data_IF_892906100520
#
_entry.id   IF_892906100520
#
_cell.length_a   1.000
_cell.length_b   1.000
_cell.length_c   1.000
_cell.angle_alpha   90.00
_cell.angle_beta   90.00
_cell.angle_gamma   90.00
#
_symmetry.space_group_name_H-M   'P 1'
#
loop_
_entity.id
_entity.type
_entity.pdbx_description
1 polymer ?
#
# COMPACT_ATOMS: atom_id res chain seq x y z
N UNK A 1 -8.95 12.34 1.69
CA UNK A 1 -7.87 11.61 1.01
C UNK A 1 -7.17 12.05 0.17
N UNK A 2 -7.98 12.63 -0.77
CA UNK A 2 -6.65 12.99 -1.99
C UNK A 2 -5.62 13.28 -1.40
N UNK A 3 -6.05 14.58 -0.77
CA UNK A 3 -4.88 15.48 0.11
C UNK A 3 -3.91 14.55 0.82
N UNK A 4 -4.44 13.95 1.26
CA UNK A 4 -3.61 12.42 2.61
C UNK A 4 -2.94 11.83 1.51
N UNK A 5 -3.05 11.82 0.53
CA UNK A 5 -2.09 10.62 -0.61
C UNK A 5 -1.28 11.41 -1.09
N UNK A 6 -1.50 12.97 -1.58
CA UNK A 6 -0.20 13.90 -1.64
C UNK A 6 0.41 14.16 -0.84
N UNK A 7 0.23 14.22 1.37
CA UNK A 7 0.84 14.42 1.81
C UNK A 7 1.91 12.94 2.11
N UNK A 8 1.07 11.87 2.39
CA UNK A 8 1.91 10.63 2.34
C UNK A 8 3.31 10.53 1.26
N UNK A 9 2.87 10.95 -0.26
CA UNK A 9 3.86 11.19 -1.39
C UNK A 9 4.98 11.80 -1.05
N UNK A 10 4.67 13.41 -0.58
CA UNK A 10 5.62 14.14 -0.57
C UNK A 10 6.63 13.57 1.04
N UNK A 11 5.86 13.22 2.40
CA UNK A 11 6.31 12.56 3.09
C UNK A 11 7.97 11.47 3.03
N UNK A 12 7.14 10.69 1.66
CA UNK A 12 7.74 9.20 1.23
C UNK A 12 8.57 9.61 -0.10
N UNK A 13 9.19 10.89 -0.37
CA UNK A 13 9.99 10.93 -1.70
C UNK A 13 10.69 9.95 -2.05
N UNK A 14 11.48 9.65 -1.14
CA UNK A 14 12.85 9.05 -0.80
C UNK A 14 12.60 7.45 -1.63
N UNK A 15 11.14 7.08 -1.42
CA UNK A 15 10.49 5.89 -2.41
C UNK A 15 9.77 6.30 -3.66
N UNK A 16 8.71 7.03 -3.14
CA UNK A 16 7.58 7.17 -4.26
C UNK A 16 8.02 8.43 -5.31
N UNK A 17 9.39 8.56 -5.41
CA UNK A 17 9.72 9.44 -6.44
C UNK A 17 11.26 9.54 -6.41
N UNK A 18 12.09 8.88 -5.83
CA UNK A 18 13.79 8.17 -6.24
C UNK A 18 13.74 6.87 -6.07
N UNK A 19 12.53 6.23 -5.38
CA UNK A 19 13.04 5.08 -5.01
C UNK A 19 12.94 4.24 -6.68
N UNK A 20 13.42 3.02 -6.90
CA UNK A 20 13.28 2.00 -8.05
C UNK A 20 11.82 1.07 -7.42
N UNK A 21 10.95 1.15 -8.37
CA UNK A 21 10.02 0.09 -8.45
C UNK A 21 10.50 -1.52 -8.48
N UNK A 22 9.82 -2.08 -7.35
CA UNK A 22 9.81 -3.48 -7.45
C UNK A 22 8.48 -4.15 -7.54
N UNK A 23 8.83 -5.32 -6.91
CA UNK A 23 7.75 -6.23 -6.84
C UNK A 23 7.51 -6.58 -5.82
N UNK A 24 5.91 -6.03 -5.53
CA UNK A 24 5.34 -6.58 -4.06
C UNK A 24 5.60 -7.86 -3.43
N UNK A 25 5.41 -7.69 -2.05
CA UNK A 25 5.34 -9.40 -1.44
C UNK A 25 4.33 -9.54 -1.69
N UNK A 26 3.51 -10.62 -1.54
CA UNK A 26 2.29 -11.35 -1.64
C UNK A 26 1.53 -10.56 -0.16
N UNK A 27 0.94 -9.83 -0.51
CA UNK A 27 -0.61 -8.80 0.36
C UNK A 27 -1.53 -9.39 0.00
N UNK A 28 -2.40 -10.25 0.85
CA UNK A 28 -3.92 -10.34 1.06
C UNK A 28 -4.50 -9.51 0.36
N UNK A 29 -5.89 -9.04 -0.04
CA UNK A 29 -6.72 -7.94 0.15
C UNK A 29 -7.93 -8.70 0.05
N UNK A 30 -8.70 -8.07 1.01
CA UNK A 30 -10.36 -8.47 1.15
C UNK A 30 -10.84 -8.06 -0.13
N UNK A 31 -11.93 -8.84 -0.71
CA UNK A 31 -12.58 -8.01 -1.79
C UNK A 31 -13.90 -7.76 -1.71
N UNK A 32 -14.40 -6.79 -2.34
CA UNK A 32 -16.09 -5.86 -1.89
C UNK A 32 -16.58 -5.46 -3.18
N UNK A 33 -17.82 -5.90 -3.54
CA UNK A 33 -18.37 -5.00 -4.52
C UNK A 33 -18.88 -3.86 -4.24
N UNK A 34 -18.06 -2.95 -5.53
CA UNK A 34 -18.45 -1.66 -5.98
C UNK A 34 -19.11 -1.55 -7.35
N UNK A 35 -20.13 -0.62 -7.02
CA UNK A 35 -21.08 0.21 -8.12
C UNK A 35 -20.18 0.67 -9.38
N UNK A 36 -20.16 0.53 -10.79
CA UNK A 36 -19.11 0.89 -11.56
C UNK A 36 -20.18 1.64 -12.65
N UNK A 37 -20.31 2.94 -12.38
CA UNK A 37 -21.16 3.76 -13.58
C UNK A 37 -20.53 3.46 -15.13
N UNK A 38 -20.99 2.95 -16.01
CA UNK A 38 -21.08 2.65 -17.37
C UNK A 38 -21.18 3.74 -17.90
N UNK A 39 -20.32 4.79 -17.27
CA UNK A 39 -20.22 6.30 -18.44
C UNK A 39 -19.31 6.01 -19.28
N UNK A 40 -18.86 5.21 -20.54
CA UNK A 40 -18.40 5.66 -21.32
C UNK A 40 -19.11 6.77 -21.83
N UNK A 41 -17.55 7.51 -22.13
CA UNK A 41 -17.51 8.84 -23.09
C UNK A 41 -18.71 8.63 -24.31
N UNK A 42 -19.24 7.23 -25.15
CA UNK A 42 -20.06 7.27 -26.22
C UNK A 42 -21.80 6.73 -25.99
N UNK A 43 -21.77 6.55 -24.62
CA UNK A 43 -23.38 6.77 -24.46
C UNK A 43 -23.84 7.56 -24.28
N UNK A 44 -23.33 9.13 -24.01
CA UNK A 44 -24.08 10.19 -23.75
C UNK A 44 -24.40 10.78 -24.67
N UNK A 45 -23.89 10.10 -26.21
CA UNK A 45 -23.90 10.34 -27.56
C UNK A 45 -26.07 10.06 -28.08
N UNK A 46 -26.53 8.70 -27.41
CA UNK A 46 -27.18 7.91 -27.97
C UNK A 46 -28.89 7.64 -27.42
N UNK A 47 -28.16 8.51 -26.30
CA UNK A 47 -29.72 8.30 -25.40
C UNK A 47 -30.11 7.63 -23.91
N UNK A 48 -29.52 6.63 -24.06
CA UNK A 48 -29.46 5.61 -23.17
C UNK A 48 -28.80 5.97 -22.23
N UNK A 49 -30.47 5.67 -20.74
CA UNK A 49 -29.76 5.85 -19.90
C UNK A 49 -28.41 5.16 -19.13
N UNK A 50 -27.76 5.81 -18.10
CA UNK A 50 -27.08 5.46 -16.74
C UNK A 50 -27.37 3.72 -16.51
N UNK A 51 -26.63 2.82 -17.11
CA UNK A 51 -26.70 1.28 -16.31
C UNK A 51 -25.49 1.60 -14.89
N UNK A 52 -26.03 1.04 -14.41
CA UNK A 52 -24.94 0.73 -12.95
C UNK A 52 -24.60 -0.96 -12.79
N UNK A 53 -23.80 -1.40 -12.57
CA UNK A 53 -23.14 -2.45 -12.86
C UNK A 53 -21.93 -2.75 -11.46
N UNK A 54 -22.39 -3.97 -10.99
CA UNK A 54 -21.38 -4.47 -9.98
C UNK A 54 -20.24 -5.22 -10.36
N UNK A 55 -19.44 -4.17 -9.88
CA UNK A 55 -18.35 -5.27 -9.71
C UNK A 55 -17.09 -5.85 -8.44
N UNK A 56 -16.55 -7.09 -8.19
CA UNK A 56 -15.84 -7.38 -7.23
C UNK A 56 -14.41 -7.21 -7.42
N UNK A 57 -13.71 -6.13 -6.28
CA UNK A 57 -12.93 -5.70 -6.95
C UNK A 57 -12.14 -6.02 -5.41
N UNK A 58 -10.31 -5.76 -5.15
CA UNK A 58 -9.26 -5.18 -4.39
C UNK A 58 -9.59 -4.36 -3.66
N UNK A 59 -9.47 -3.96 -2.13
CA UNK A 59 -9.92 -2.87 -1.64
C UNK A 59 -8.69 -2.08 -0.64
N UNK A 60 -7.67 -3.63 -0.82
CA UNK A 60 -6.32 -2.79 -0.40
C UNK A 60 -5.46 -3.15 -1.89
N UNK A 61 -4.91 -1.88 -1.82
CA UNK A 61 -3.74 -1.66 -3.17
C UNK A 61 -2.64 -1.38 -2.52
N UNK A 62 -1.42 -2.20 -3.39
CA UNK A 62 0.04 -1.50 -2.69
C UNK A 62 0.94 -1.78 -3.48
N UNK A 63 2.32 -1.08 -3.70
CA UNK A 63 3.66 -0.96 -4.46
C UNK A 63 4.47 -0.62 -3.55
N UNK A 64 5.52 -0.90 -3.92
CA UNK A 64 6.83 -1.56 -3.61
C UNK A 64 7.85 -0.71 -3.73
N UNK A 65 9.22 0.05 -3.45
CA UNK A 65 9.90 1.05 -4.02
C UNK A 65 11.45 0.47 -2.82
N UNK A 66 12.24 0.15 -3.44
CA UNK A 66 13.76 0.00 -2.69
C UNK A 66 14.23 1.70 -2.70
N UNK A 67 15.11 2.06 -2.02
CA UNK A 67 15.92 3.33 -1.98
C UNK A 67 16.82 3.06 -2.14
N UNK A 68 18.08 4.01 -2.29
CA UNK A 68 19.65 4.46 -2.60
C UNK A 68 20.05 3.93 -1.33
N UNK A 69 19.52 4.19 -0.04
CA UNK A 69 20.32 3.83 1.32
C UNK A 69 19.68 2.07 1.70
N UNK A 70 19.38 1.11 0.75
CA UNK A 70 18.95 0.00 0.65
C UNK A 70 17.64 -0.49 1.93
N UNK A 71 16.94 0.74 2.03
CA UNK A 71 15.41 0.54 2.92
C UNK A 71 14.33 0.19 1.85
N UNK A 72 13.73 -0.86 2.10
CA UNK A 72 12.24 -0.65 1.47
C UNK A 72 11.16 -0.37 1.68
N UNK A 73 10.64 0.82 1.03
CA UNK A 73 9.21 1.22 0.99
C UNK A 73 7.94 0.72 0.36
N UNK A 74 6.55 0.20 1.43
CA UNK A 74 5.80 -0.61 0.73
C UNK A 74 4.46 0.78 1.06
N UNK A 75 3.80 1.33 -0.06
CA UNK A 75 2.91 1.86 -0.05
C UNK A 75 1.97 1.37 -0.09
N UNK A 76 0.51 1.69 0.55
CA UNK A 76 -0.65 1.20 1.11
C UNK A 76 -1.85 1.69 0.96
N UNK A 77 -3.11 1.53 0.53
CA UNK A 77 -4.19 2.50 0.06
C UNK A 77 -5.12 1.29 -0.37
N UNK A 78 -6.14 1.47 1.16
CA UNK A 78 -7.55 1.06 1.31
C UNK A 78 -8.46 2.35 0.72
N UNK A 79 -9.51 1.09 -0.12
CA UNK A 79 -10.57 1.99 -0.55
C UNK A 79 -11.70 1.71 0.36
N UNK A 80 -11.88 0.79 1.22
CA UNK A 80 -12.92 0.56 1.70
C UNK A 80 -13.33 1.32 2.53
N UNK A 81 -14.29 1.70 3.90
CA UNK A 81 -15.11 2.69 4.33
C UNK A 81 -14.48 1.93 5.55
N UNK A 82 -14.19 0.47 5.64
CA UNK A 82 -13.91 -0.18 6.90
C UNK A 82 -12.48 -0.88 7.07
N UNK A 83 -11.93 -0.89 8.43
CA UNK A 83 -10.69 -1.24 8.90
C UNK A 83 -10.29 -2.35 8.42
N UNK A 84 -9.42 -2.61 7.66
CA UNK A 84 -8.72 -3.84 6.73
C UNK A 84 -7.53 -4.53 7.97
N UNK A 85 -7.89 -5.87 8.20
CA UNK A 85 -6.34 -6.23 8.58
C UNK A 85 -5.22 -6.45 7.59
N UNK A 86 -4.17 -5.71 7.75
CA UNK A 86 -3.27 -6.51 6.76
C UNK A 86 -1.86 -7.27 7.67
N UNK A 87 -2.10 -8.28 7.39
CA UNK A 87 -1.06 -9.54 7.91
C UNK A 87 -0.64 -10.09 6.66
N UNK A 88 1.12 -9.90 6.58
CA UNK A 88 2.03 -10.89 5.83
C UNK A 88 2.77 -11.17 6.15
N UNK A 89 3.75 -11.91 5.60
CA UNK A 89 5.68 -11.53 5.69
C UNK A 89 6.47 -12.34 3.98
N UNK A 90 7.62 -11.62 4.46
CA UNK A 90 8.63 -12.05 3.03
C UNK A 90 9.86 -12.34 3.58
N UNK A 91 10.55 -12.47 2.85
CA UNK A 91 12.26 -12.98 2.90
C UNK A 91 13.23 -11.69 2.57
N UNK A 92 13.55 -10.90 3.70
CA UNK A 92 14.45 -9.33 3.77
C UNK A 92 15.40 -9.92 2.17
N UNK A 93 15.81 -11.03 1.68
CA UNK A 93 16.89 -11.55 0.86
C UNK A 93 16.53 -11.33 -0.56
N UNK A 94 14.69 -11.51 -0.86
CA UNK A 94 14.31 -10.99 -1.72
C UNK A 94 14.19 -10.00 -2.14
N UNK A 95 14.43 -8.60 -0.89
CA UNK A 95 14.84 -7.85 -1.89
C UNK A 95 16.39 -6.96 -1.31
N UNK A 96 17.27 -8.03 -1.25
CA UNK A 96 18.57 -7.57 -1.10
C UNK A 96 18.57 -6.79 0.64
N UNK A 97 18.07 -6.91 1.74
CA UNK A 97 17.91 -5.89 3.09
C UNK A 97 19.06 -7.44 3.84
N UNK A 98 19.72 -6.58 4.70
CA UNK A 98 20.27 -7.44 5.67
C UNK A 98 19.11 -8.27 7.04
N UNK A 99 19.69 -9.45 7.27
CA UNK A 99 18.79 -10.18 8.15
C UNK A 99 18.29 -9.86 9.39
N UNK A 100 18.36 -8.63 9.88
CA UNK A 100 17.52 -8.26 10.56
C UNK A 100 17.66 -6.47 10.60
N UNK A 101 16.55 -5.63 11.23
CA UNK A 101 16.31 -4.30 10.89
C UNK A 101 15.08 -4.35 11.64
N UNK A 102 14.05 -2.87 11.86
CA UNK A 102 12.96 -2.41 11.87
C UNK A 102 12.05 -2.14 10.84
N UNK A 103 10.88 -2.12 11.16
CA UNK A 103 9.97 -2.17 10.58
C UNK A 103 8.90 -1.08 10.98
N UNK A 104 8.80 0.42 10.28
CA UNK A 104 8.07 1.40 10.56
C UNK A 104 6.64 1.69 9.87
N UNK A 105 5.81 1.87 10.62
CA UNK A 105 4.35 2.53 9.74
C UNK A 105 4.83 4.05 9.20
N UNK A 106 4.63 4.72 8.58
CA UNK A 106 4.20 5.52 7.96
C UNK A 106 2.95 6.29 7.97
N UNK A 107 2.46 7.32 8.38
CA UNK A 107 1.12 7.86 8.16
C UNK A 107 0.91 9.32 7.96
N UNK A 108 -0.34 9.95 8.19
CA UNK A 108 -0.18 11.38 8.03
C UNK A 108 -0.27 12.04 9.66
N UNK A 109 0.14 10.90 10.76
CA UNK A 109 -0.13 11.37 12.06
C UNK A 109 1.01 11.43 12.56
N UNK A 110 2.31 10.37 11.66
CA UNK A 110 3.80 10.34 12.46
C UNK A 110 4.52 9.08 11.82
N UNK A 111 5.76 8.59 12.09
CA UNK A 111 6.16 7.60 11.52
C UNK A 111 6.31 6.78 12.97
N UNK A 112 5.46 5.65 13.33
CA UNK A 112 5.84 4.61 14.31
C UNK A 112 6.72 3.45 14.38
N UNK A 113 6.78 2.75 14.86
CA UNK A 113 8.10 1.89 15.02
C UNK A 113 6.78 0.62 15.37
N UNK A 114 6.76 0.05 14.37
CA UNK A 114 5.72 -1.46 14.49
C UNK A 114 6.26 -2.79 14.78
N UNK A 115 7.48 -3.19 14.77
CA UNK A 115 8.53 -3.65 14.92
C UNK A 115 9.92 -4.17 14.33
N UNK A 116 10.58 -5.53 14.90
CA UNK A 116 12.11 -5.04 14.44
C UNK A 116 11.78 -7.02 13.85
N UNK A 117 12.74 -7.08 12.81
CA UNK A 117 12.57 -8.60 12.26
C UNK A 117 14.44 -8.51 12.66
N UNK A 118 14.23 -10.16 12.52
CA UNK A 118 15.47 -11.04 12.68
C UNK A 118 15.82 -12.19 11.86
N UNK A 119 16.88 -12.61 11.44
CA UNK A 119 17.06 -13.97 10.64
C UNK A 119 16.63 -13.90 9.39
N UNK A 120 16.13 -12.55 9.00
CA UNK A 120 15.84 -12.44 7.37
C UNK A 120 14.10 -12.55 7.12
N UNK A 121 13.67 -12.67 8.45
CA UNK A 121 11.91 -13.07 8.00
C UNK A 121 11.37 -11.61 8.54
N UNK A 122 10.78 -10.97 7.29
CA UNK A 122 10.03 -9.11 8.04
C UNK A 122 8.43 -9.62 7.80
N UNK A 123 7.76 -9.70 9.14
CA UNK A 123 6.62 -10.06 9.40
C UNK A 123 6.14 -8.62 9.91
N UNK A 124 4.82 -8.51 8.89
CA UNK A 124 3.62 -7.24 9.25
C UNK A 124 2.37 -7.56 9.76
N UNK A 125 2.06 -7.05 10.98
CA UNK A 125 0.68 -6.98 11.02
C UNK A 125 0.11 -5.82 12.04
N UNK A 126 -0.85 -5.57 11.27
CA UNK A 126 -1.48 -4.53 11.66
C UNK A 126 -2.96 -4.17 11.16
N UNK A 127 -3.76 -2.86 11.90
CA UNK A 127 -5.20 -3.00 11.17
C UNK A 127 -4.79 -1.89 11.19
N UNK A 128 -5.16 -1.26 9.46
CA UNK A 128 -5.32 -0.10 8.64
C UNK A 128 -6.90 0.43 8.79
N UNK A 129 -6.84 1.81 9.57
CA UNK A 129 -8.17 2.77 9.29
C UNK A 129 -8.95 2.56 8.04
N UNK A 130 -10.26 2.26 8.13
CA UNK A 130 -11.28 3.07 6.72
C UNK A 130 -10.46 3.85 5.95
N UNK A 131 -10.57 4.21 4.36
CA UNK A 131 -9.65 4.59 4.06
C UNK A 131 -8.12 5.25 4.19
N UNK A 132 -7.66 4.20 5.08
CA UNK A 132 -6.42 4.57 5.61
C UNK A 132 -5.32 4.52 4.42
N UNK A 133 -4.27 5.29 4.67
CA UNK A 133 -3.04 5.28 3.92
C UNK A 133 -1.98 5.17 4.62
N UNK A 134 -0.97 4.63 3.80
CA UNK A 134 -0.01 4.37 5.04
C UNK A 134 1.51 4.33 3.90
N UNK A 135 2.79 4.09 4.73
CA UNK A 135 4.07 3.69 3.74
C UNK A 135 4.37 2.74 4.98
N UNK A 136 4.81 1.68 4.32
CA UNK A 136 5.72 0.67 5.47
C UNK A 136 7.13 1.01 5.39
N UNK A 137 7.80 1.16 6.64
CA UNK A 137 9.32 1.36 5.52
C UNK A 137 10.02 0.06 6.64
N UNK A 138 11.07 -0.44 5.52
CA UNK A 138 12.03 -1.60 6.08
C UNK A 138 13.07 -1.11 6.16
N UNK A 139 13.59 -0.52 7.59
CA UNK A 139 14.95 -0.09 7.86
C UNK A 139 16.11 -1.57 7.70
N UNK A 140 16.90 -2.20 6.76
CA UNK A 140 17.48 -3.33 7.59
C UNK A 140 18.83 -2.40 8.33
N UNK A 141 19.15 -3.45 9.41
CA UNK A 141 20.49 -3.05 10.57
C UNK A 141 21.72 -3.51 10.22
N UNK A 142 22.81 -3.29 9.96
CA UNK A 142 24.08 -3.85 9.96
C UNK A 142 24.40 -4.32 10.95
#
# INVERSE_FOLDING_TARGET
>A
YLMDIAKIRYKNLKYLLYGEFCRSPEINSPMEKIDISRLSIYVGRKGNSVTTFEKEVPVLYSGTWKSEDNSLGIAMASISNDSIPVDFSFKSDDYGLSSNGEVYIITNKGKDLLNSYTEGLVNVKFLLEGRGLCVLEIVPMD
#
